data_IF_911659322297
#
_entry.id   IF_911659322297
#
_cell.length_a   1.000
_cell.length_b   1.000
_cell.length_c   1.000
_cell.angle_alpha   90.00
_cell.angle_beta   90.00
_cell.angle_gamma   90.00
#
_symmetry.space_group_name_H-M   'P 1'
#
loop_
_entity.id
_entity.type
_entity.pdbx_description
1 polymer ?
#
# COMPACT_ATOMS: atom_id res chain seq x y z
N UNK A 1 24.21 5.50 12.69
CA UNK A 1 23.60 6.91 12.28
C UNK A 1 22.07 6.86 12.42
N UNK A 2 21.50 7.83 13.36
CA UNK A 2 20.15 7.63 13.14
C UNK A 2 18.66 7.51 12.31
N UNK A 3 18.11 6.90 12.25
CA UNK A 3 16.97 6.46 11.29
C UNK A 3 16.39 7.63 11.56
N UNK A 4 15.87 8.70 10.48
CA UNK A 4 15.25 9.77 10.95
C UNK A 4 13.59 9.83 11.25
N UNK A 5 13.48 10.67 12.36
CA UNK A 5 11.88 10.15 12.76
C UNK A 5 11.03 10.66 11.34
N UNK A 6 11.20 11.30 10.33
CA UNK A 6 10.34 11.19 9.05
C UNK A 6 10.04 10.26 8.36
N UNK A 7 10.93 9.33 8.23
CA UNK A 7 11.07 7.81 7.71
C UNK A 7 10.00 7.02 8.50
N UNK A 8 9.74 7.14 9.69
CA UNK A 8 8.45 6.33 10.60
C UNK A 8 7.19 7.26 9.69
N UNK A 9 6.74 8.02 9.73
CA UNK A 9 5.83 8.95 9.39
C UNK A 9 5.86 8.60 7.62
N UNK A 10 6.24 8.78 6.88
CA UNK A 10 6.90 7.90 5.76
C UNK A 10 6.00 6.98 5.25
N UNK A 11 6.65 5.98 6.42
CA UNK A 11 6.36 4.66 6.18
C UNK A 11 4.56 4.65 6.48
N UNK A 12 4.34 4.91 7.62
CA UNK A 12 2.90 5.23 8.12
C UNK A 12 1.78 5.72 6.82
N UNK A 13 2.22 6.89 6.15
CA UNK A 13 1.58 7.60 5.40
C UNK A 13 1.24 6.41 4.03
N UNK A 14 2.45 5.81 3.92
CA UNK A 14 2.26 5.13 2.50
C UNK A 14 1.65 3.48 2.91
N UNK A 15 1.85 3.33 3.98
CA UNK A 15 0.33 2.25 4.41
C UNK A 15 -0.87 3.21 4.50
N UNK A 16 -1.40 4.23 5.20
CA UNK A 16 -2.62 4.04 4.76
C UNK A 16 -3.30 4.31 3.38
N UNK A 17 -2.37 5.55 2.46
CA UNK A 17 -2.82 5.38 1.02
C UNK A 17 -3.21 4.27 0.12
N UNK A 18 -1.77 3.05 0.69
CA UNK A 18 -2.15 1.57 0.47
C UNK A 18 -3.48 1.09 0.02
N UNK A 19 -3.63 0.92 1.74
CA UNK A 19 -5.39 0.71 2.21
C UNK A 19 -6.30 2.06 1.92
N UNK A 20 -6.04 2.98 1.76
CA UNK A 20 -7.24 3.52 0.98
C UNK A 20 -7.92 3.37 -0.45
N UNK A 21 -6.67 1.91 -1.02
CA UNK A 21 -6.61 1.92 -2.26
C UNK A 21 -7.21 0.46 -2.96
N UNK A 22 -7.14 -0.24 -1.80
CA UNK A 22 -7.46 -1.42 -1.12
C UNK A 22 -9.34 -0.89 -1.08
N UNK A 23 -9.72 -0.20 -0.64
CA UNK A 23 -11.19 0.50 -0.15
C UNK A 23 -12.15 0.91 -1.99
N UNK A 24 -11.41 1.57 -2.33
CA UNK A 24 -11.44 2.16 -3.40
C UNK A 24 -11.70 0.71 -4.57
N UNK A 25 -10.92 -0.32 -5.20
CA UNK A 25 -11.00 -1.30 -5.47
C UNK A 25 -12.00 -2.38 -4.49
N UNK A 26 -12.39 -2.51 -3.42
CA UNK A 26 -13.32 -3.24 -2.70
C UNK A 26 -14.78 -2.67 -3.03
N UNK A 27 -14.80 -1.16 -3.21
CA UNK A 27 -15.89 -0.54 -3.80
C UNK A 27 -16.40 -0.49 -5.44
N UNK A 28 -15.38 -0.57 -6.04
CA UNK A 28 -15.64 -1.19 -7.75
C UNK A 28 -16.08 -2.32 -7.63
N UNK A 29 -15.49 -3.24 -6.72
CA UNK A 29 -15.73 -5.02 -7.08
C UNK A 29 -17.48 -4.89 -6.51
N UNK A 30 -17.45 -4.07 -5.95
CA UNK A 30 -18.68 -4.18 -4.83
C UNK A 30 -19.98 -3.88 -6.03
N UNK A 31 -19.92 -2.63 -6.24
CA UNK A 31 -20.60 -1.98 -6.97
C UNK A 31 -20.92 -2.84 -9.01
N UNK A 32 -19.68 -3.55 -9.13
CA UNK A 32 -19.83 -4.45 -10.50
C UNK A 32 -20.29 -5.73 -9.49
N UNK A 33 -20.52 -6.30 -8.73
CA UNK A 33 -20.84 -7.64 -8.09
C UNK A 33 -21.50 -8.78 -9.12
N UNK A 34 -23.28 -7.70 -9.39
CA UNK A 34 -24.26 -8.19 -10.18
C UNK A 34 -23.75 -8.19 -11.77
N UNK A 35 -22.71 -7.63 -12.36
CA UNK A 35 -22.94 -7.04 -13.35
C UNK A 35 -21.99 -8.71 -14.10
N UNK A 36 -22.88 -8.98 -15.00
CA UNK A 36 -22.74 -10.43 -15.57
C UNK A 36 -21.38 -10.45 -16.22
N UNK A 37 -20.66 -11.57 -16.24
CA UNK A 37 -19.37 -11.19 -16.72
C UNK A 37 -18.41 -10.63 -16.72
N UNK A 38 -18.45 -10.15 -15.25
CA UNK A 38 -17.72 -9.01 -14.44
C UNK A 38 -16.46 -10.15 -13.61
N UNK A 39 -15.29 -9.60 -13.68
CA UNK A 39 -14.45 -10.67 -13.05
C UNK A 39 -13.74 -9.80 -12.12
N UNK A 40 -13.62 -9.65 -10.74
CA UNK A 40 -13.17 -9.10 -9.47
C UNK A 40 -11.36 -8.50 -9.47
N UNK A 41 -11.25 -7.22 -8.85
CA UNK A 41 -9.85 -6.97 -9.05
C UNK A 41 -9.05 -7.37 -8.15
N UNK A 42 -7.76 -7.61 -7.91
CA UNK A 42 -7.21 -7.76 -6.47
C UNK A 42 -6.02 -6.74 -6.35
N UNK A 43 -5.77 -6.36 -5.54
CA UNK A 43 -5.07 -5.54 -4.70
C UNK A 43 -3.80 -6.75 -4.15
N UNK A 44 -2.72 -6.68 -4.51
CA UNK A 44 -1.62 -7.04 -3.84
C UNK A 44 -0.14 -6.19 -3.36
N UNK A 45 -0.18 -6.44 -2.01
CA UNK A 45 0.69 -5.86 -1.14
C UNK A 45 1.88 -5.91 -1.35
N UNK A 46 2.87 -5.59 -2.10
CA UNK A 46 4.22 -5.46 -1.45
C UNK A 46 4.98 -4.74 -0.49
N UNK A 47 5.84 -5.57 0.58
CA UNK A 47 6.72 -4.86 1.17
C UNK A 47 8.06 -3.74 0.07
N UNK A 48 8.18 -2.58 1.04
CA UNK A 48 9.01 -1.80 0.30
C UNK A 48 10.53 -2.25 0.50
N UNK A 49 11.51 -1.78 -0.83
CA UNK A 49 12.77 -2.00 0.03
C UNK A 49 13.34 -1.96 1.28
N UNK A 50 14.18 -2.79 1.42
CA UNK A 50 14.84 -2.37 3.14
C UNK A 50 15.79 -0.73 2.75
N UNK A 51 15.26 -0.08 3.93
CA UNK A 51 16.18 1.00 3.75
C UNK A 51 17.99 0.57 4.74
N UNK A 52 18.89 0.42 3.61
CA UNK A 52 20.09 0.40 4.23
C UNK A 52 20.89 1.70 5.15
N UNK A 53 21.19 1.56 5.98
CA UNK A 53 21.99 2.72 6.52
C UNK A 53 23.25 2.68 6.28
N UNK A 54 23.61 3.38 5.83
CA UNK A 54 25.21 3.68 5.50
C UNK A 54 26.59 3.17 6.74
N UNK A 55 26.95 1.98 7.34
CA UNK A 55 27.63 1.87 8.02
C UNK A 55 28.83 2.60 7.65
N UNK A 56 29.18 4.06 7.74
CA UNK A 56 30.35 4.76 7.62
C UNK A 56 31.82 3.89 7.91
N UNK A 57 32.36 3.49 6.90
CA UNK A 57 33.85 3.74 7.39
C UNK A 57 34.98 4.86 8.08
#
# INVERSE_FOLDING_TARGET
MPISSFYGLQTSLRGLLAQQRMLDTAGHNIANASTQGYSRQEVNLIASPAHLIPAGG
#
